data_IF_587254890395
#
_entry.id   IF_587254890395
#
_cell.length_a   1.000
_cell.length_b   1.000
_cell.length_c   1.000
_cell.angle_alpha   90.00
_cell.angle_beta   90.00
_cell.angle_gamma   90.00
#
_symmetry.space_group_name_H-M   'P 1'
#
loop_
_entity.id
_entity.type
_entity.pdbx_description
1 polymer ?
#
# COMPACT_ATOMS: atom_id res chain seq x y z
N UNK A 1 -9.14 -12.90 5.27
CA UNK A 1 -8.85 -12.67 6.80
C UNK A 1 -9.16 -14.21 6.83
N UNK A 2 -8.14 -14.96 7.08
CA UNK A 2 -7.70 -16.31 7.22
C UNK A 2 -8.15 -16.73 9.03
N UNK A 3 -9.42 -17.80 8.70
CA UNK A 3 -10.18 -17.50 9.90
C UNK A 3 -9.05 -18.67 10.91
N UNK A 4 -8.94 -17.71 12.21
CA UNK A 4 -8.31 -18.60 13.40
C UNK A 4 -8.92 -19.82 13.84
N UNK A 5 -8.52 -20.88 13.91
CA UNK A 5 -8.36 -22.15 13.85
C UNK A 5 -7.65 -22.53 15.34
N UNK A 6 -9.57 -22.96 16.11
CA UNK A 6 -8.86 -23.28 17.85
C UNK A 6 -8.01 -24.44 18.05
N UNK A 7 -7.97 -25.23 17.06
CA UNK A 7 -7.12 -26.22 17.17
C UNK A 7 -5.35 -26.07 16.81
N UNK A 8 -5.08 -24.70 16.30
CA UNK A 8 -4.13 -24.09 16.34
C UNK A 8 -3.16 -23.38 17.29
N UNK A 9 -4.69 -22.86 18.54
CA UNK A 9 -4.52 -22.04 19.23
C UNK A 9 -4.23 -23.59 20.74
N UNK A 10 -5.05 -24.55 20.94
CA UNK A 10 -4.68 -25.81 21.69
C UNK A 10 -3.26 -26.70 21.19
N UNK A 11 -2.87 -26.23 19.97
CA UNK A 11 -2.09 -27.20 19.72
C UNK A 11 -0.56 -26.68 20.56
N UNK A 12 -0.24 -25.00 20.32
CA UNK A 12 0.47 -24.75 21.30
C UNK A 12 1.00 -25.24 22.53
N UNK A 13 2.17 -25.56 23.09
CA UNK A 13 2.42 -26.56 24.05
C UNK A 13 2.06 -25.65 25.45
N UNK A 14 2.76 -24.65 25.39
CA UNK A 14 1.99 -23.70 26.51
C UNK A 14 0.98 -23.72 26.98
N UNK A 15 -0.05 -23.96 26.00
CA UNK A 15 -1.18 -23.66 26.30
C UNK A 15 -1.99 -25.06 26.41
N UNK A 16 -1.64 -25.98 25.69
CA UNK A 16 -1.95 -27.40 26.03
C UNK A 16 -1.44 -28.05 27.05
N UNK A 17 -0.28 -27.93 27.96
CA UNK A 17 -0.19 -27.79 29.22
C UNK A 17 -0.76 -27.45 30.00
N UNK A 18 -1.00 -25.91 29.78
CA UNK A 18 -2.20 -25.08 30.97
C UNK A 18 -3.63 -25.93 31.02
N UNK A 19 -3.89 -26.17 29.86
CA UNK A 19 -5.18 -26.95 29.44
C UNK A 19 -5.41 -28.12 30.20
N UNK A 20 -4.07 -29.16 30.55
CA UNK A 20 -4.03 -30.25 30.79
C UNK A 20 -4.34 -30.31 32.31
N UNK A 21 -3.25 -29.02 32.70
CA UNK A 21 -3.62 -29.16 33.88
C UNK A 21 -4.66 -28.13 34.74
N UNK A 22 -5.33 -28.10 34.03
CA UNK A 22 -6.41 -26.88 34.64
C UNK A 22 -7.96 -28.30 34.51
N UNK A 23 -8.27 -28.71 33.25
CA UNK A 23 -9.12 -29.95 33.84
C UNK A 23 -8.72 -30.96 34.23
N UNK A 24 -7.36 -31.30 34.73
CA UNK A 24 -6.98 -32.01 36.04
C UNK A 24 -7.15 -31.94 37.50
N UNK A 25 -7.01 -30.80 37.60
CA UNK A 25 -7.30 -29.34 38.57
C UNK A 25 -8.78 -29.44 39.19
N UNK A 26 -9.57 -28.92 38.02
CA UNK A 26 -11.16 -28.92 38.03
C UNK A 26 -11.50 -30.41 38.11
N UNK A 27 -11.29 -31.04 37.45
CA UNK A 27 -11.80 -32.62 37.56
C UNK A 27 -13.19 -32.63 37.03
N UNK A 28 -13.49 -33.47 36.64
CA UNK A 28 -14.92 -33.82 35.36
C UNK A 28 -14.86 -34.09 33.33
N UNK A 29 -15.66 -34.17 33.13
CA UNK A 29 -15.65 -35.24 31.94
C UNK A 29 -15.31 -33.44 31.06
N UNK A 30 -14.41 -32.94 30.91
CA UNK A 30 -14.35 -31.71 29.59
C UNK A 30 -13.40 -32.42 28.42
N UNK A 31 -14.08 -31.48 27.44
CA UNK A 31 -13.78 -31.87 25.93
C UNK A 31 -13.83 -31.20 25.10
N UNK A 32 -12.82 -30.69 24.21
CA UNK A 32 -12.69 -29.36 23.49
C UNK A 32 -12.96 -30.06 22.03
N UNK A 33 -14.51 -29.42 20.78
CA UNK A 33 -14.13 -29.63 19.70
C UNK A 33 -14.58 -28.79 19.13
N UNK A 34 -14.04 -28.56 17.87
CA UNK A 34 -13.77 -27.52 16.76
C UNK A 34 -15.69 -27.36 16.37
N UNK A 35 -15.75 -26.85 15.27
CA UNK A 35 -17.25 -26.03 14.25
C UNK A 35 -17.89 -27.57 13.58
N UNK A 36 -17.03 -28.91 13.35
CA UNK A 36 -17.15 -30.21 12.97
C UNK A 36 -18.09 -30.74 13.99
N UNK A 37 -17.26 -30.33 15.11
CA UNK A 37 -17.79 -31.56 16.19
C UNK A 37 -16.59 -32.38 16.64
N UNK A 38 -15.08 -31.73 16.35
CA UNK A 38 -14.47 -33.21 15.54
C UNK A 38 -13.89 -32.73 17.42
N UNK A 39 -13.26 -33.76 17.86
CA UNK A 39 -12.73 -34.24 19.01
C UNK A 39 -11.11 -33.61 18.92
N UNK A 40 -10.83 -32.39 19.79
CA UNK A 40 -9.53 -31.68 19.41
C UNK A 40 -8.60 -31.81 21.16
N UNK A 41 -9.16 -32.36 22.44
CA UNK A 41 -8.85 -32.17 23.26
C UNK A 41 -10.03 -32.83 24.34
N UNK A 42 -9.32 -33.97 25.21
CA UNK A 42 -10.06 -34.59 25.91
C UNK A 42 -10.68 -36.05 25.73
N UNK A 43 -11.62 -36.52 26.33
CA UNK A 43 -12.28 -37.59 26.16
C UNK A 43 -13.86 -37.76 25.60
N UNK A 44 -14.16 -38.70 24.66
CA UNK A 44 -15.57 -38.00 24.36
C UNK A 44 -17.17 -37.63 25.22
N UNK A 45 -17.74 -36.37 24.86
CA UNK A 45 -18.53 -36.14 25.96
C UNK A 45 -19.36 -36.89 25.99
N UNK A 46 -19.71 -36.95 27.34
CA UNK A 46 -21.02 -37.72 27.67
C UNK A 46 -22.27 -36.95 27.32
N UNK A 47 -23.75 -37.45 26.87
CA UNK A 47 -25.07 -36.89 26.14
C UNK A 47 -25.47 -35.42 27.17
N UNK A 48 -25.31 -36.17 28.47
CA UNK A 48 -25.62 -35.21 29.88
C UNK A 48 -24.78 -33.85 29.97
N UNK A 49 -24.07 -33.40 29.28
CA UNK A 49 -22.67 -32.45 28.87
C UNK A 49 -23.13 -31.42 28.49
N UNK A 50 -22.66 -29.95 29.30
CA UNK A 50 -23.25 -28.60 28.89
C UNK A 50 -22.12 -28.37 27.90
N UNK A 51 -23.05 -27.41 26.85
CA UNK A 51 -21.87 -27.00 25.86
C UNK A 51 -21.97 -25.40 25.76
N UNK A 52 -20.42 -25.19 26.15
CA UNK A 52 -20.35 -23.93 25.89
C UNK A 52 -19.01 -23.35 24.54
N UNK A 53 -19.76 -22.58 24.05
CA UNK A 53 -19.24 -21.84 23.21
C UNK A 53 -17.79 -20.89 23.29
N UNK A 54 -17.16 -21.42 22.22
CA UNK A 54 -15.73 -20.53 21.52
C UNK A 54 -16.09 -19.62 20.83
N UNK A 55 -16.02 -18.26 20.75
CA UNK A 55 -16.70 -17.31 19.72
C UNK A 55 -15.75 -16.21 19.98
N UNK A 56 -15.41 -15.96 18.47
CA UNK A 56 -14.35 -14.78 18.12
C UNK A 56 -15.30 -13.82 17.40
N UNK A 57 -15.51 -12.24 17.68
CA UNK A 57 -16.37 -11.49 17.30
C UNK A 57 -17.50 -12.25 16.46
N UNK A 58 -18.40 -12.75 17.05
CA UNK A 58 -19.55 -13.41 16.65
C UNK A 58 -19.23 -14.76 15.88
N UNK A 59 -18.01 -15.10 15.81
CA UNK A 59 -17.47 -16.28 14.93
C UNK A 59 -17.55 -16.94 15.47
N UNK A 60 -18.27 -18.48 15.66
CA UNK A 60 -18.40 -19.65 16.70
C UNK A 60 -17.03 -20.34 15.92
N UNK A 61 -15.84 -21.12 16.62
CA UNK A 61 -14.72 -21.87 16.71
C UNK A 61 -14.86 -22.84 16.83
N UNK A 62 -15.68 -23.37 17.85
CA UNK A 62 -15.88 -24.73 18.42
C UNK A 62 -16.59 -24.76 19.65
N UNK A 63 -16.36 -26.03 20.65
CA UNK A 63 -17.15 -25.64 21.66
C UNK A 63 -16.32 -26.75 22.29
N UNK A 64 -16.60 -26.12 24.33
CA UNK A 64 -16.60 -26.85 25.67
C UNK A 64 -17.58 -27.76 25.72
N UNK A 65 -17.44 -29.00 25.67
CA UNK A 65 -17.96 -29.76 26.47
C UNK A 65 -17.69 -30.21 28.04
N UNK A 66 -18.94 -30.15 28.62
CA UNK A 66 -18.86 -30.63 30.35
C UNK A 66 -19.88 -30.52 31.19
N UNK A 67 -19.72 -30.86 32.31
CA UNK A 67 -20.09 -30.24 33.72
C UNK A 67 -19.90 -28.53 33.72
N UNK A 68 -20.29 -27.85 34.88
CA UNK A 68 -19.75 -26.50 35.72
C UNK A 68 -18.18 -25.92 35.06
N UNK A 69 -17.33 -27.14 35.56
CA UNK A 69 -16.40 -26.55 35.13
C UNK A 69 -15.79 -26.51 33.69
N UNK A 70 -16.61 -26.87 32.53
CA UNK A 70 -16.37 -26.06 31.47
C UNK A 70 -16.41 -25.06 30.70
N UNK A 71 -17.28 -24.32 31.94
CA UNK A 71 -17.60 -23.01 31.40
C UNK A 71 -16.55 -22.08 31.59
N UNK A 72 -15.38 -22.32 32.63
CA UNK A 72 -14.16 -21.39 32.88
C UNK A 72 -12.86 -21.50 31.91
N UNK A 73 -13.25 -22.72 31.32
CA UNK A 73 -12.10 -23.48 30.31
C UNK A 73 -12.68 -22.64 28.90
N UNK A 74 -14.00 -22.59 28.73
CA UNK A 74 -14.38 -21.90 27.78
C UNK A 74 -14.23 -20.49 27.60
N UNK A 75 -14.30 -19.61 28.75
CA UNK A 75 -14.24 -18.27 28.87
C UNK A 75 -12.77 -18.24 28.42
N UNK A 76 -11.68 -19.02 29.29
CA UNK A 76 -10.20 -18.95 28.89
C UNK A 76 -9.76 -18.76 27.27
N UNK A 77 -10.67 -20.07 26.70
CA UNK A 77 -10.57 -20.10 25.06
C UNK A 77 -10.66 -19.11 24.19
N UNK A 78 -11.99 -18.73 25.02
CA UNK A 78 -12.79 -17.25 23.88
C UNK A 78 -11.63 -15.96 24.34
N UNK A 79 -10.81 -15.36 25.30
CA UNK A 79 -9.85 -14.72 26.31
C UNK A 79 -8.66 -15.07 24.75
N UNK A 80 -8.11 -16.26 24.64
CA UNK A 80 -7.17 -16.93 24.17
C UNK A 80 -6.95 -16.64 22.57
N UNK A 81 -8.53 -16.78 21.81
CA UNK A 81 -8.74 -16.59 20.75
C UNK A 81 -8.98 -15.21 19.65
N UNK A 82 -9.80 -14.81 21.09
CA UNK A 82 -9.93 -12.87 20.92
C UNK A 82 -8.43 -11.94 21.35
N UNK A 83 -7.09 -12.60 22.10
CA UNK A 83 -6.13 -11.99 22.20
C UNK A 83 -4.95 -12.50 20.90
N UNK A 84 -5.43 -13.84 20.33
CA UNK A 84 -4.40 -14.27 19.37
C UNK A 84 -5.16 -13.33 17.92
N UNK A 85 -6.59 -13.04 17.95
CA UNK A 85 -6.78 -12.30 16.58
C UNK A 85 -6.37 -10.98 16.36
N UNK A 86 -6.62 -10.59 17.91
CA UNK A 86 -5.94 -8.88 18.06
C UNK A 86 -4.54 -9.15 17.19
N UNK A 87 -3.43 -9.92 18.28
CA UNK A 87 -2.08 -10.14 17.74
C UNK A 87 -1.97 -10.27 16.39
N UNK A 88 -3.00 -10.96 15.48
CA UNK A 88 -2.12 -11.09 14.02
C UNK A 88 -2.99 -9.76 13.14
N UNK A 89 -3.84 -9.05 13.75
CA UNK A 89 -4.45 -8.00 13.01
C UNK A 89 -3.31 -6.29 13.38
N UNK A 90 -2.53 -6.67 14.08
CA UNK A 90 -1.49 -5.54 14.61
C UNK A 90 -0.40 -6.09 13.71
N UNK A 91 0.20 -7.70 14.12
CA UNK A 91 1.29 -8.08 13.08
C UNK A 91 1.37 -7.56 11.75
N UNK A 92 -0.04 -7.53 11.07
CA UNK A 92 -0.39 -7.32 9.90
C UNK A 92 -0.16 -5.92 9.76
N UNK A 93 -1.05 -5.17 10.50
CA UNK A 93 -0.49 -3.60 10.04
C UNK A 93 0.75 -3.17 10.77
N UNK A 94 1.71 -3.59 11.57
CA UNK A 94 2.46 -3.38 11.46
C UNK A 94 3.59 -3.90 10.28
N UNK A 95 3.73 -4.90 9.80
CA UNK A 95 3.94 -5.68 8.57
C UNK A 95 3.97 -4.88 7.28
N UNK A 96 2.51 -4.28 7.34
CA UNK A 96 2.27 -3.08 6.23
C UNK A 96 2.69 -1.52 6.24
N UNK A 97 2.90 -1.29 7.12
CA UNK A 97 3.62 -0.02 7.69
C UNK A 97 5.23 -0.07 8.03
N UNK A 98 5.95 -1.16 8.25
CA UNK A 98 7.25 -1.61 8.08
C UNK A 98 8.18 -1.58 6.35
N UNK A 99 7.12 -2.26 5.56
CA UNK A 99 6.97 -2.29 3.57
C UNK A 99 6.97 -1.04 3.89
N UNK A 100 6.15 -0.06 4.02
CA UNK A 100 6.33 1.18 3.73
C UNK A 100 7.23 1.86 3.95
N UNK A 101 7.50 1.87 5.11
CA UNK A 101 9.09 2.84 5.79
C UNK A 101 10.30 1.95 5.06
N UNK A 102 10.38 0.94 4.83
CA UNK A 102 11.05 0.42 3.69
C UNK A 102 11.34 0.90 2.08
N UNK A 103 10.24 1.23 1.58
CA UNK A 103 10.18 1.69 0.18
C UNK A 103 10.41 2.78 0.46
N UNK A 104 10.03 3.60 1.25
CA UNK A 104 10.30 5.05 1.35
C UNK A 104 11.81 5.84 1.77
N UNK A 105 12.35 4.80 2.79
CA UNK A 105 13.84 4.80 3.30
C UNK A 105 14.76 4.55 1.89
N UNK A 106 14.19 3.40 1.36
CA UNK A 106 15.07 3.27 0.17
C UNK A 106 15.41 3.88 -1.36
N UNK A 107 14.33 4.57 -1.42
CA UNK A 107 13.73 5.52 -2.32
C UNK A 107 14.67 6.87 -1.88
N UNK A 108 14.42 7.73 -0.91
CA UNK A 108 15.33 8.68 -0.07
C UNK A 108 16.49 8.55 -0.22
N UNK A 109 16.99 6.79 0.02
CA UNK A 109 18.91 7.17 -0.09
C UNK A 109 19.16 7.58 -1.67
N UNK A 110 18.78 6.85 -2.69
CA UNK A 110 18.32 6.73 -3.93
C UNK A 110 18.62 7.97 -4.66
N UNK A 111 17.48 8.63 -3.81
CA UNK A 111 17.15 10.06 -4.70
C UNK A 111 18.15 11.42 -3.69
N UNK A 112 18.50 11.05 -2.66
CA UNK A 112 19.40 12.32 -2.14
C UNK A 112 20.98 12.68 -2.88
N UNK A 113 21.46 11.02 -3.50
CA UNK A 113 22.66 11.08 -4.02
C UNK A 113 22.68 11.50 -5.18
N UNK A 114 21.41 11.98 -6.43
CA UNK A 114 21.21 12.60 -7.65
C UNK A 114 20.96 14.43 -7.32
N UNK A 115 21.61 14.96 -8.16
CA UNK A 115 21.48 16.41 -8.03
C UNK A 115 20.71 17.11 -9.26
N UNK A 116 20.41 16.28 -10.51
CA UNK A 116 19.61 16.17 -11.78
C UNK A 116 18.02 15.93 -11.17
N UNK A 117 17.34 16.34 -12.00
CA UNK A 117 15.57 16.04 -11.79
C UNK A 117 15.67 14.99 -12.61
N UNK A 118 15.89 14.86 -13.61
CA UNK A 118 15.83 13.77 -15.11
C UNK A 118 16.37 12.37 -14.38
N UNK A 119 17.46 12.60 -13.54
CA UNK A 119 18.11 11.32 -12.97
C UNK A 119 17.21 10.86 -11.44
N UNK A 120 16.51 11.61 -11.04
CA UNK A 120 15.51 11.41 -10.05
C UNK A 120 13.99 10.96 -10.44
N UNK A 121 13.63 11.75 -11.69
CA UNK A 121 12.81 11.31 -12.11
C UNK A 121 12.50 9.64 -13.01
N UNK A 122 14.00 9.10 -13.61
CA UNK A 122 13.84 8.16 -13.71
C UNK A 122 14.12 7.52 -13.01
N UNK A 123 14.98 7.08 -12.02
CA UNK A 123 14.75 6.13 -10.35
C UNK A 123 12.99 5.88 -10.25
N UNK A 124 12.58 7.49 -10.53
CA UNK A 124 11.16 6.96 -9.69
C UNK A 124 10.25 6.14 -10.92
N UNK A 125 10.46 6.43 -12.09
CA UNK A 125 9.39 5.60 -13.20
C UNK A 125 9.85 4.52 -13.34
N UNK A 126 11.04 3.81 -13.04
CA UNK A 126 12.19 2.60 -12.82
C UNK A 126 11.09 2.06 -11.84
N UNK A 127 11.28 2.54 -10.43
CA UNK A 127 10.51 1.91 -9.46
C UNK A 127 9.05 1.90 -9.49
N UNK A 128 8.48 2.50 -10.09
CA UNK A 128 6.70 1.85 -10.45
C UNK A 128 6.89 1.17 -11.41
N UNK A 129 7.50 0.80 -11.85
CA UNK A 129 7.79 0.22 -13.28
C UNK A 129 7.86 -1.58 -12.14
N UNK A 130 8.42 -1.58 -11.22
CA UNK A 130 8.48 -2.15 -10.26
C UNK A 130 7.57 -2.85 -9.32
N UNK A 131 6.76 -1.98 -8.78
CA UNK A 131 5.50 -2.12 -8.28
C UNK A 131 4.66 -2.35 -8.80
N UNK A 132 4.02 -1.62 -10.01
CA UNK A 132 2.92 -2.03 -10.91
C UNK A 132 3.24 -2.43 -12.36
N UNK A 133 2.11 -3.57 -12.58
CA UNK A 133 2.14 -3.76 -13.74
C UNK A 133 1.54 -2.81 -14.59
N UNK A 134 2.52 -2.36 -15.21
CA UNK A 134 2.40 -1.05 -16.62
C UNK A 134 2.83 -0.90 -17.85
N UNK A 135 2.66 -1.20 -18.59
CA UNK A 135 3.62 -1.03 -20.03
C UNK A 135 3.59 0.48 -20.47
N UNK A 136 2.94 1.67 -19.82
CA UNK A 136 3.65 3.26 -20.34
C UNK A 136 3.32 3.75 -18.97
N UNK A 137 4.20 4.46 -18.54
CA UNK A 137 4.50 5.50 -17.64
C UNK A 137 5.30 6.90 -17.93
N UNK A 138 5.13 7.96 -17.65
CA UNK A 138 5.81 9.20 -17.39
C UNK A 138 6.14 10.28 -15.92
N UNK A 139 6.70 10.68 -15.76
CA UNK A 139 7.20 12.02 -14.96
C UNK A 139 7.23 13.01 -15.91
N UNK A 140 6.26 14.07 -15.42
CA UNK A 140 6.16 15.42 -16.38
C UNK A 140 6.41 16.32 -15.07
N UNK A 141 7.09 17.32 -15.38
CA UNK A 141 7.19 19.01 -14.92
C UNK A 141 6.40 19.54 -15.49
N UNK A 142 5.95 20.89 -14.57
CA UNK A 142 5.08 22.01 -14.99
C UNK A 142 6.57 22.85 -15.99
N UNK A 143 6.13 23.39 -17.03
CA UNK A 143 7.02 24.33 -17.59
C UNK A 143 7.20 25.40 -16.54
N UNK A 144 7.82 26.72 -16.23
CA UNK A 144 8.03 27.79 -15.74
C UNK A 144 6.28 28.64 -15.71
N UNK A 145 5.95 28.29 -16.91
CA UNK A 145 4.74 29.35 -17.38
C UNK A 145 3.30 28.40 -16.76
N UNK A 146 3.81 27.38 -16.44
CA UNK A 146 2.85 26.03 -16.24
C UNK A 146 1.57 25.99 -17.20
N UNK A 147 2.28 26.26 -18.55
CA UNK A 147 1.43 26.00 -19.65
C UNK A 147 1.73 24.89 -20.38
N UNK A 148 2.78 23.91 -20.15
CA UNK A 148 3.34 22.79 -20.68
C UNK A 148 3.81 21.78 -20.27
N UNK A 149 3.48 20.77 -19.79
CA UNK A 149 4.25 19.47 -19.11
C UNK A 149 5.72 18.54 -20.35
N UNK A 150 6.78 19.10 -19.39
CA UNK A 150 8.34 18.24 -19.99
C UNK A 150 8.03 17.45 -19.49
N UNK A 151 8.64 16.05 -20.50
CA UNK A 151 9.20 14.89 -19.81
C UNK A 151 10.20 14.58 -19.27
N UNK A 152 10.16 14.50 -17.88
CA UNK A 152 11.65 14.16 -17.60
C UNK A 152 12.07 12.77 -17.70
N UNK A 153 11.38 11.33 -17.29
CA UNK A 153 11.51 10.59 -17.64
C UNK A 153 10.12 9.77 -18.15
N UNK A 154 9.86 8.57 -18.09
CA UNK A 154 9.46 7.52 -18.71
C UNK A 154 9.76 6.23 -19.24
N UNK A 155 8.65 5.14 -19.05
CA UNK A 155 8.95 4.00 -20.03
C UNK A 155 7.77 3.80 -20.86
N UNK A 156 8.10 4.02 -22.37
CA UNK A 156 6.83 4.19 -23.52
C UNK A 156 7.74 3.17 -24.61
N UNK A 157 7.29 2.18 -25.02
CA UNK A 157 7.94 1.61 -26.12
C UNK A 157 7.82 2.50 -27.33
N UNK A 158 6.85 3.56 -27.78
CA UNK A 158 7.04 4.71 -28.41
C UNK A 158 7.24 6.19 -28.26
N UNK A 159 8.19 6.41 -27.10
CA UNK A 159 8.35 7.10 -26.92
C UNK A 159 9.16 7.97 -28.05
N UNK A 160 10.01 7.53 -28.95
CA UNK A 160 11.17 7.85 -29.75
C UNK A 160 10.46 8.87 -31.01
N UNK A 161 9.30 8.74 -31.15
CA UNK A 161 8.08 9.67 -31.92
C UNK A 161 7.26 10.56 -31.58
N UNK A 162 7.66 11.01 -30.24
CA UNK A 162 6.81 11.79 -28.75
C UNK A 162 7.24 13.28 -28.70
N UNK A 163 6.66 14.24 -28.86
CA UNK A 163 7.15 15.84 -28.36
C UNK A 163 7.76 15.75 -27.06
N UNK A 164 8.74 16.10 -27.14
CA UNK A 164 9.16 16.44 -25.55
C UNK A 164 8.50 17.24 -24.48
N UNK A 165 7.43 18.19 -25.65
CA UNK A 165 6.10 18.86 -24.36
C UNK A 165 5.24 18.24 -24.94
N UNK A 166 3.70 18.45 -24.02
CA UNK A 166 2.67 18.11 -24.22
C UNK A 166 1.52 19.45 -23.86
N UNK A 167 0.64 19.99 -24.43
CA UNK A 167 -0.55 20.35 -24.03
C UNK A 167 -0.89 20.25 -22.52
N UNK A 168 -1.34 20.65 -21.48
CA UNK A 168 -1.95 20.41 -20.09
C UNK A 168 -3.66 20.33 -21.07
N UNK A 169 -4.63 18.88 -20.48
CA UNK A 169 -5.33 18.79 -21.04
C UNK A 169 -6.11 17.43 -20.20
N UNK A 170 -7.36 17.56 -20.06
CA UNK A 170 -8.30 16.08 -19.73
C UNK A 170 -7.78 16.29 -18.07
N UNK A 171 -8.25 14.82 -18.04
CA UNK A 171 -7.58 14.12 -16.94
C UNK A 171 -6.18 14.95 -15.83
N UNK A 172 -5.17 14.70 -16.26
CA UNK A 172 -3.89 15.37 -16.25
C UNK A 172 -4.16 16.60 -16.04
N UNK A 173 -5.28 17.63 -16.98
CA UNK A 173 -5.40 18.74 -16.20
C UNK A 173 -6.25 18.94 -14.40
N UNK A 174 -7.14 18.47 -14.35
CA UNK A 174 -8.12 18.41 -13.10
C UNK A 174 -7.00 17.75 -12.41
N UNK A 175 -6.24 16.82 -12.42
CA UNK A 175 -5.25 16.54 -11.14
C UNK A 175 -4.30 17.14 -10.90
N UNK A 176 -3.76 18.01 -11.52
CA UNK A 176 -2.99 19.75 -11.71
C UNK A 176 -3.48 20.49 -11.17
N UNK A 177 -4.80 21.16 -11.31
CA UNK A 177 -5.98 21.80 -10.72
C UNK A 177 -5.87 21.80 -8.86
N UNK A 178 -6.38 20.19 -9.02
CA UNK A 178 -7.34 19.98 -7.76
C UNK A 178 -5.93 19.19 -6.69
N UNK A 179 -4.46 19.10 -7.53
CA UNK A 179 -3.70 18.69 -6.56
C UNK A 179 -4.08 16.81 -5.88
N UNK A 180 -4.97 16.65 -6.30
CA UNK A 180 -5.38 15.14 -6.15
C UNK A 180 -5.18 13.81 -7.02
N UNK A 181 -4.56 13.22 -6.63
CA UNK A 181 -4.50 11.60 -7.55
C UNK A 181 -5.78 11.38 -7.74
N UNK A 182 -6.16 10.48 -8.63
CA UNK A 182 -7.13 10.23 -9.50
C UNK A 182 -6.97 8.69 -10.67
N UNK A 183 -7.83 7.73 -10.12
CA UNK A 183 -7.55 6.41 -10.88
C UNK A 183 -8.70 6.70 -12.26
N UNK A 184 -8.65 6.54 -12.84
CA UNK A 184 -9.85 6.09 -14.06
C UNK A 184 -9.36 5.02 -15.07
N UNK A 185 -10.24 3.79 -14.38
CA UNK A 185 -10.40 2.22 -15.25
C UNK A 185 -10.21 2.41 -16.49
N UNK A 186 -11.65 2.78 -17.17
CA UNK A 186 -11.60 3.01 -18.59
C UNK A 186 -12.25 4.87 -18.87
N UNK A 187 -11.24 5.24 -19.77
CA UNK A 187 -10.95 6.51 -20.05
C UNK A 187 -11.94 6.68 -21.00
N UNK A 188 -12.91 6.31 -21.74
CA UNK A 188 -13.95 6.06 -22.71
C UNK A 188 -15.42 6.79 -22.10
N UNK A 189 -15.05 6.20 -20.89
CA UNK A 189 -16.49 6.68 -20.04
C UNK A 189 -16.11 8.26 -19.25
N UNK A 190 -14.90 8.34 -19.14
CA UNK A 190 -14.72 9.89 -18.24
C UNK A 190 -14.88 11.24 -19.89
N UNK A 191 -15.97 11.93 -19.54
CA UNK A 191 -16.08 13.28 -19.44
C UNK A 191 -14.50 14.05 -19.76
N UNK A 192 -13.47 14.42 -19.08
CA UNK A 192 -12.73 14.77 -19.07
C UNK A 192 -11.82 14.13 -20.32
N UNK A 193 -11.86 13.02 -20.79
CA UNK A 193 -10.93 12.09 -21.78
C UNK A 193 -10.69 13.28 -22.58
N UNK A 194 -9.25 12.92 -23.18
CA UNK A 194 -8.89 13.91 -24.27
C UNK A 194 -7.86 12.80 -24.89
N UNK A 195 -8.62 12.27 -26.14
CA UNK A 195 -8.13 11.33 -27.07
C UNK A 195 -6.59 11.81 -27.68
N UNK A 196 -5.38 11.30 -27.53
CA UNK A 196 -4.09 11.46 -27.93
C UNK A 196 -3.93 10.80 -29.28
N UNK A 197 -2.83 10.76 -29.64
CA UNK A 197 -2.43 10.28 -30.74
C UNK A 197 -2.25 8.65 -30.49
N UNK A 198 -2.16 8.78 -29.53
CA UNK A 198 -1.84 6.91 -28.87
C UNK A 198 -3.29 6.26 -27.75
N UNK A 199 -3.67 4.87 -28.68
CA UNK A 199 -4.69 4.70 -27.64
C UNK A 199 -4.47 4.47 -25.51
N UNK A 200 -5.10 5.10 -24.87
CA UNK A 200 -5.43 4.74 -24.00
C UNK A 200 -6.64 4.09 -23.48
N UNK A 201 -6.34 3.18 -22.46
CA UNK A 201 -7.75 2.46 -22.03
C UNK A 201 -7.93 2.75 -20.33
N UNK A 202 -7.28 2.62 -19.58
CA UNK A 202 -6.84 2.95 -18.40
C UNK A 202 -6.00 4.31 -18.17
N UNK A 203 -6.17 4.59 -17.05
CA UNK A 203 -4.97 5.83 -16.84
C UNK A 203 -5.01 5.96 -15.01
N UNK A 204 -3.87 5.97 -14.70
CA UNK A 204 -3.88 6.44 -13.31
C UNK A 204 -2.82 8.04 -12.92
N UNK A 205 -3.30 8.74 -12.42
CA UNK A 205 -2.25 10.34 -12.51
C UNK A 205 -2.29 11.27 -11.28
N UNK A 206 -0.88 10.84 -10.86
CA UNK A 206 -0.97 11.30 -9.42
C UNK A 206 0.07 12.67 -9.34
N UNK A 207 -0.23 13.53 -8.85
CA UNK A 207 0.33 15.47 -8.48
C UNK A 207 1.91 15.17 -7.91
N UNK A 208 2.78 15.27 -8.65
CA UNK A 208 3.83 15.85 -8.04
C UNK A 208 3.97 17.22 -7.26
N UNK A 209 3.66 17.43 -5.96
CA UNK A 209 2.86 18.49 -5.05
C UNK A 209 3.71 18.41 -4.09
N UNK A 210 4.53 20.21 -4.09
CA UNK A 210 4.87 20.86 -2.60
C UNK A 210 3.96 20.99 -1.71
N UNK A 211 4.78 22.02 -0.65
CA UNK A 211 3.70 22.78 -0.08
C UNK A 211 2.57 23.31 -0.79
N UNK A 212 2.89 24.15 -1.82
CA UNK A 212 2.09 25.32 -2.09
C UNK A 212 1.68 25.29 -3.03
N UNK A 213 2.38 24.10 -3.71
CA UNK A 213 1.93 24.26 -5.57
C UNK A 213 1.90 22.67 -6.01
N UNK A 214 1.61 22.14 -7.30
CA UNK A 214 1.72 21.33 -7.62
C UNK A 214 2.91 21.58 -9.09
N UNK A 215 3.89 20.90 -8.83
CA UNK A 215 4.77 21.15 -9.99
C UNK A 215 5.12 20.48 -10.72
N UNK A 216 4.30 19.14 -11.26
CA UNK A 216 4.46 18.24 -12.37
C UNK A 216 3.35 16.88 -11.91
N UNK A 217 3.24 15.95 -12.50
CA UNK A 217 2.67 14.71 -12.35
C UNK A 217 3.46 13.33 -12.89
N UNK A 218 2.95 12.10 -11.95
CA UNK A 218 3.05 10.82 -12.65
C UNK A 218 1.99 10.34 -13.58
N UNK A 219 2.13 9.90 -14.36
CA UNK A 219 1.05 9.59 -15.48
C UNK A 219 1.28 7.58 -15.44
N UNK A 220 0.24 7.28 -15.21
CA UNK A 220 0.40 6.18 -15.65
C UNK A 220 -0.70 5.16 -16.38
N UNK A 221 -0.49 5.20 -17.80
CA UNK A 221 -1.61 4.50 -18.91
C UNK A 221 -0.77 3.58 -19.67
N UNK A 222 -2.15 3.00 -19.93
CA UNK A 222 -2.41 1.04 -20.75
C UNK A 222 -3.00 1.26 -21.93
N UNK A 223 -2.77 0.68 -22.86
CA UNK A 223 -3.86 0.66 -23.76
C UNK A 223 -4.43 -0.19 -23.94
N UNK A 224 -4.29 -1.29 -23.41
CA UNK A 224 -5.22 -2.38 -22.96
C UNK A 224 -5.86 -2.32 -21.29
N UNK A 225 -6.97 -2.52 -21.08
CA UNK A 225 -7.56 -2.42 -20.02
C UNK A 225 -7.18 -2.92 -18.86
N UNK A 226 -6.91 -2.08 -17.62
CA UNK A 226 -6.02 -2.40 -16.39
C UNK A 226 -6.77 -1.87 -15.49
N UNK A 227 -7.24 -2.87 -13.73
CA UNK A 227 -8.02 -2.54 -13.44
C UNK A 227 -6.67 -1.88 -11.82
N UNK A 228 -6.49 -0.66 -12.11
CA UNK A 228 -5.71 -0.11 -11.22
C UNK A 228 -6.75 0.16 -9.84
N UNK A 229 -5.88 -0.10 -8.59
CA UNK A 229 -6.58 -0.13 -7.58
C UNK A 229 -6.03 0.87 -6.53
N UNK A 230 -6.73 1.14 -5.42
CA UNK A 230 -6.60 2.31 -4.31
C UNK A 230 -5.33 1.82 -3.84
N UNK A 231 -5.10 0.72 -3.56
CA UNK A 231 -3.75 0.25 -3.06
C UNK A 231 -3.14 0.44 -4.26
N UNK A 232 -2.30 1.01 -5.45
CA UNK A 232 -1.70 1.34 -6.28
C UNK A 232 -1.48 2.99 -6.33
N UNK A 233 -2.63 3.46 -5.83
CA UNK A 233 -2.84 4.71 -5.95
C UNK A 233 -1.90 5.64 -4.50
N UNK A 234 -2.42 4.52 -3.17
CA UNK A 234 -1.34 5.18 -2.32
C UNK A 234 0.18 4.74 -2.24
N UNK A 235 0.74 3.71 -2.63
CA UNK A 235 1.94 3.44 -3.72
C UNK A 235 2.34 4.52 -4.45
N UNK A 236 1.74 4.74 -5.65
CA UNK A 236 2.69 5.73 -5.84
C UNK A 236 2.10 7.08 -5.58
N UNK A 237 1.41 7.62 -4.81
CA UNK A 237 1.09 8.78 -4.22
C UNK A 237 2.23 8.82 -3.04
N UNK A 238 2.79 8.30 -2.19
CA UNK A 238 4.33 7.63 -1.48
C UNK A 238 5.30 8.08 -2.38
N UNK A 239 5.34 7.43 -3.24
CA UNK A 239 6.48 7.53 -4.46
C UNK A 239 6.49 9.27 -4.91
N UNK A 240 5.30 9.96 -5.42
CA UNK A 240 5.36 11.07 -5.96
C UNK A 240 5.83 11.94 -4.63
N UNK A 241 5.29 11.80 -3.44
CA UNK A 241 5.89 12.85 -2.56
C UNK A 241 7.44 12.60 -2.24
N UNK A 242 7.67 11.45 -2.13
CA UNK A 242 9.33 11.78 -2.05
C UNK A 242 10.18 12.41 -3.40
N UNK A 243 9.33 11.96 -4.91
CA UNK A 243 10.35 12.39 -6.06
C UNK A 243 10.26 13.68 -5.99
N UNK A 244 8.84 14.40 -5.43
CA UNK A 244 8.75 15.85 -5.41
C UNK A 244 9.66 16.54 -4.51
N UNK A 245 10.13 15.94 -3.39
CA UNK A 245 10.83 17.04 -2.74
C UNK A 245 12.20 16.35 -2.82
N UNK A 246 12.72 15.62 -3.71
CA UNK A 246 13.83 15.30 -4.57
C UNK A 246 13.93 16.42 -5.80
N UNK A 247 12.88 16.33 -6.55
CA UNK A 247 13.21 17.34 -7.99
C UNK A 247 12.81 18.68 -7.31
N UNK A 248 12.30 19.08 -6.57
CA UNK A 248 12.21 20.45 -6.10
C UNK A 248 13.58 21.04 -5.34
N UNK A 249 14.40 20.18 -4.69
CA UNK A 249 15.65 20.20 -4.25
C UNK A 249 16.37 20.87 -5.23
N UNK A 250 16.22 19.33 -6.19
CA UNK A 250 17.60 19.84 -7.41
C UNK A 250 17.27 20.60 -8.13
N UNK A 251 15.89 21.23 -8.92
CA UNK A 251 15.62 22.27 -9.31
C UNK A 251 15.81 24.05 -8.63
N UNK A 252 16.22 23.50 -7.05
CA UNK A 252 16.37 24.81 -6.16
C UNK A 252 17.64 24.73 -6.42
N UNK A 253 18.94 23.71 -6.25
CA UNK A 253 19.81 23.77 -6.44
C UNK A 253 20.71 24.07 -7.95
N UNK A 254 20.09 23.50 -8.69
CA UNK A 254 20.04 24.38 -10.45
C UNK A 254 20.13 25.83 -10.66
N UNK A 255 18.80 25.79 -10.21
CA UNK A 255 18.82 28.00 -9.86
C UNK A 255 19.94 28.52 -9.53
N UNK A 256 20.55 27.95 -8.01
CA UNK A 256 21.36 28.49 -7.52
C UNK A 256 22.47 28.19 -7.82
N UNK A 257 22.89 27.53 -8.96
CA UNK A 257 24.05 27.48 -9.45
C UNK A 257 24.19 28.03 -10.54
N UNK A 258 22.71 28.07 -11.55
CA UNK A 258 22.29 29.02 -12.46
C UNK A 258 22.97 30.88 -12.20
N UNK A 259 22.19 30.96 -11.15
CA UNK A 259 22.66 32.50 -10.37
C UNK A 259 24.32 32.76 -10.43
N UNK A 260 24.68 31.84 -9.61
CA UNK A 260 26.75 32.02 -9.07
C UNK A 260 26.89 32.35 -10.91
N UNK A 261 27.10 31.32 -11.60
CA UNK A 261 27.42 31.27 -12.86
C UNK A 261 27.42 33.12 -13.62
N UNK A 262 25.88 33.16 -13.99
CA UNK A 262 25.50 34.67 -14.00
C UNK A 262 26.14 35.67 -13.17
N UNK A 263 27.05 35.79 -12.08
CA UNK A 263 27.48 37.02 -11.19
C UNK A 263 28.82 36.61 -11.58
N UNK A 264 29.21 35.37 -11.50
CA UNK A 264 30.87 35.20 -11.87
C UNK A 264 31.11 35.66 -13.15
N UNK A 265 30.43 35.00 -14.19
CA UNK A 265 30.53 36.25 -15.95
C UNK A 265 30.60 37.46 -15.40
N UNK A 266 29.61 38.04 -15.09
CA UNK A 266 29.36 39.59 -15.06
C UNK A 266 30.66 39.98 -14.16
N UNK A 267 31.00 39.68 -12.97
CA UNK A 267 32.50 40.10 -12.41
C UNK A 267 33.58 39.81 -13.12
N UNK A 268 33.40 38.84 -14.36
CA UNK A 268 34.95 39.53 -14.81
C UNK A 268 34.91 39.71 -16.09
N UNK A 269 33.68 40.90 -16.54
CA UNK A 269 33.65 41.44 -17.47
C UNK A 269 33.40 43.39 -16.88
N UNK A 270 33.85 43.64 -15.45
CA UNK A 270 33.70 44.85 -14.99
C UNK A 270 34.86 44.26 -13.47
#
# INVERSE_FOLDING_TARGET
MAAIKIKKIIAKKDISSLLNNLITSLGGDISIQDIDEQLLFGDEPDDSSGKYKIDVKGSTLGWVRGGENARPIAALLNYLANRELERRAIAIETLENYREINLLYNLSRKLTANLMPQDIAQIVINQTRELIQVNRGFVFLLDQDQSQLEVLASFDPKMGDRPHKQSIAGIVRSVIMTGVGEIVNDVSSDPRFVPSDYPISSLMCVPLKTKDQVIGVIELSSEQPVDYTARDLKLISALASQATSAISNAILYENMLREERVRSTLNRYF
#
